data_IF_225376104720
#
_entry.id   IF_225376104720
#
_cell.length_a   1.000
_cell.length_b   1.000
_cell.length_c   1.000
_cell.angle_alpha   90.00
_cell.angle_beta   90.00
_cell.angle_gamma   90.00
#
_symmetry.space_group_name_H-M   'P 1'
#
loop_
_entity.id
_entity.type
_entity.pdbx_description
1 polymer ?
#
# COMPACT_ATOMS: atom_id res chain seq x y z
N UNK A 1 6.27 -9.23 -11.75
CA UNK A 1 5.87 -9.36 -10.35
C UNK A 1 4.71 -8.50 -10.35
N UNK A 2 3.37 -8.18 -11.11
CA UNK A 2 2.56 -7.99 -10.97
C UNK A 2 1.30 -8.15 -9.95
N UNK A 3 1.43 -9.72 -10.16
CA UNK A 3 0.47 -10.82 -9.39
C UNK A 3 -0.36 -10.48 -8.19
N UNK A 4 0.26 -9.23 -6.77
CA UNK A 4 -0.24 -9.29 -5.78
C UNK A 4 -1.48 -8.45 -6.24
N UNK A 5 -0.94 -7.12 -6.75
CA UNK A 5 -2.16 -6.23 -7.03
C UNK A 5 -3.15 -6.84 -7.67
N UNK A 6 -2.93 -7.11 -8.32
CA UNK A 6 -4.49 -8.01 -9.35
C UNK A 6 -5.08 -8.60 -8.41
N UNK A 7 -3.98 -9.91 -7.91
CA UNK A 7 -4.68 -11.10 -7.24
C UNK A 7 -6.12 -10.05 -5.77
N UNK A 8 -5.21 -8.52 -5.44
CA UNK A 8 -5.75 -8.03 -3.96
C UNK A 8 -7.27 -7.39 -4.94
N UNK A 9 -7.33 -6.93 -6.13
CA UNK A 9 -8.19 -6.91 -7.03
C UNK A 9 -9.53 -7.38 -7.25
N UNK A 10 -9.12 -8.78 -7.41
CA UNK A 10 -9.91 -9.97 -7.77
C UNK A 10 -10.48 -10.13 -6.46
N UNK A 11 -10.04 -10.03 -4.96
CA UNK A 11 -10.19 -10.10 -3.89
C UNK A 11 -11.18 -9.11 -3.67
N UNK A 12 -11.22 -8.11 -3.38
CA UNK A 12 -12.33 -6.91 -3.86
C UNK A 12 -13.30 -7.73 -4.71
N UNK A 13 -13.34 -7.55 -6.28
CA UNK A 13 -14.60 -8.07 -7.15
C UNK A 13 -15.05 -9.25 -6.33
N UNK A 14 -14.58 -10.44 -5.51
CA UNK A 14 -15.58 -11.66 -5.27
C UNK A 14 -15.31 -11.02 -3.75
N UNK A 15 -15.35 -10.36 -3.33
CA UNK A 15 -15.72 -9.82 -1.46
C UNK A 15 -14.70 -11.01 -0.77
N UNK A 16 -13.69 -11.35 -0.83
CA UNK A 16 -13.02 -12.47 -0.38
C UNK A 16 -11.91 -11.77 0.50
N UNK A 17 -12.49 -11.49 1.25
CA UNK A 17 -11.34 -10.76 2.64
C UNK A 17 -10.08 -11.69 2.69
N UNK A 18 -9.57 -13.08 2.83
CA UNK A 18 -8.65 -13.46 2.90
C UNK A 18 -7.45 -13.28 1.55
N UNK A 19 -8.15 -13.14 0.72
CA UNK A 19 -7.37 -12.98 -0.57
C UNK A 19 -7.31 -11.57 -0.26
N UNK A 20 -7.93 -10.61 -0.15
CA UNK A 20 -7.43 -9.17 -0.16
C UNK A 20 -6.38 -9.40 1.32
N UNK A 21 -6.07 -9.65 2.65
CA UNK A 21 -5.47 -9.79 3.18
C UNK A 21 -3.76 -10.40 2.80
N UNK A 22 -4.06 -11.48 2.08
CA UNK A 22 -3.04 -12.48 1.81
C UNK A 22 -2.13 -11.90 0.60
N UNK A 23 -3.03 -11.16 -0.67
CA UNK A 23 -2.54 -10.04 -1.29
C UNK A 23 -1.76 -8.52 -1.04
N UNK A 24 -2.23 -8.49 0.08
CA UNK A 24 -1.84 -7.40 1.33
C UNK A 24 -0.32 -7.85 1.80
N UNK A 25 -0.36 -8.65 2.28
CA UNK A 25 1.30 -9.28 3.54
C UNK A 25 2.13 -9.59 2.40
N UNK A 26 2.11 -10.13 0.68
CA UNK A 26 2.59 -10.23 0.43
C UNK A 26 3.24 -9.07 -0.60
N UNK A 27 2.86 -8.08 -0.88
CA UNK A 27 3.22 -7.11 -1.49
C UNK A 27 3.66 -6.09 -0.44
N UNK A 28 2.99 -6.08 0.92
CA UNK A 28 4.23 -5.37 1.62
C UNK A 28 5.78 -5.97 2.23
N UNK A 29 5.59 -7.25 1.97
CA UNK A 29 6.74 -8.20 2.18
C UNK A 29 7.49 -7.94 0.82
N UNK A 30 7.08 -8.00 0.26
CA UNK A 30 8.22 -7.78 -0.86
C UNK A 30 8.71 -6.30 -1.46
N UNK A 31 7.79 -5.31 -0.83
CA UNK A 31 8.70 -3.73 -0.85
C UNK A 31 9.77 -3.53 0.22
N UNK A 32 9.69 -4.29 1.37
CA UNK A 32 9.83 -4.27 2.43
C UNK A 32 11.36 -5.16 1.87
N UNK A 33 11.34 -6.21 2.08
CA UNK A 33 12.40 -6.88 1.65
C UNK A 33 13.25 -6.74 0.03
N UNK A 34 12.91 -6.00 -0.63
CA UNK A 34 13.19 -5.37 -1.99
C UNK A 34 13.49 -3.96 -1.76
N UNK A 35 13.82 -3.38 -0.25
CA UNK A 35 14.02 -1.96 -0.27
C UNK A 35 12.62 -1.14 -1.46
N UNK A 36 11.81 -1.38 -1.56
CA UNK A 36 11.27 -0.62 -3.24
C UNK A 36 10.33 0.24 -2.56
N UNK A 37 9.32 0.69 -3.39
CA UNK A 37 7.96 1.62 -3.33
C UNK A 37 7.32 1.11 -4.61
N UNK A 38 6.09 1.42 -4.46
CA UNK A 38 5.61 2.03 -5.49
C UNK A 38 6.33 2.39 -6.64
N UNK A 39 6.32 2.32 -7.74
CA UNK A 39 6.26 2.79 -9.31
C UNK A 39 4.93 3.52 -9.81
N UNK A 40 4.68 4.45 -10.48
CA UNK A 40 3.76 5.11 -11.13
C UNK A 40 3.04 4.26 -11.47
N UNK A 41 3.41 3.52 -12.64
CA UNK A 41 2.23 2.18 -13.51
C UNK A 41 1.61 1.32 -12.07
N UNK A 42 1.64 1.10 -11.01
CA UNK A 42 1.12 0.53 -10.37
C UNK A 42 0.26 1.50 -9.51
N UNK A 43 0.40 2.50 -9.29
CA UNK A 43 -0.98 3.39 -8.85
C UNK A 43 -1.79 3.69 -10.14
N UNK A 44 -1.15 3.84 -11.09
CA UNK A 44 -2.35 4.08 -11.94
C UNK A 44 -3.01 2.89 -12.01
N UNK A 45 -2.58 1.56 -12.49
CA UNK A 45 -3.10 0.00 -12.52
C UNK A 45 -4.21 -0.05 -11.12
N UNK A 46 -3.98 0.50 -10.30
CA UNK A 46 -4.97 0.56 -9.00
C UNK A 46 -5.75 0.94 -9.14
N UNK A 47 -5.35 2.44 -9.50
CA UNK A 47 -6.79 3.56 -9.82
C UNK A 47 -7.81 3.20 -10.49
N UNK A 48 -7.55 2.72 -11.70
CA UNK A 48 -7.86 2.40 -13.19
C UNK A 48 -9.12 1.38 -13.24
N UNK A 49 -8.66 0.62 -11.42
CA UNK A 49 -8.78 -1.28 -11.68
C UNK A 49 -9.82 -1.10 -10.04
N UNK A 50 -9.78 0.18 -9.62
CA UNK A 50 -10.99 0.43 -8.22
C UNK A 50 -11.61 1.08 -8.64
N UNK A 51 -12.56 1.55 -7.82
CA UNK A 51 -13.37 3.11 -7.71
C UNK A 51 -13.27 3.39 -6.32
N UNK A 52 -13.20 2.97 -5.46
CA UNK A 52 -13.42 2.85 -3.93
C UNK A 52 -11.99 2.70 -3.23
N UNK A 53 -12.12 3.85 -1.90
CA UNK A 53 -10.72 3.89 -1.23
C UNK A 53 -10.41 2.73 -0.50
N UNK A 54 -9.37 1.86 -0.72
CA UNK A 54 -9.05 0.41 -0.49
C UNK A 54 -7.29 0.70 -0.10
N UNK A 55 -7.52 -0.24 0.84
CA UNK A 55 -5.77 -0.29 1.55
C UNK A 55 -4.79 -0.48 0.60
N UNK A 56 -5.03 -1.21 -0.57
CA UNK A 56 -4.03 -1.33 -1.40
C UNK A 56 -3.94 -0.04 -2.13
N UNK A 57 -4.44 0.89 -2.63
CA UNK A 57 -4.61 2.14 -3.07
C UNK A 57 -3.64 2.95 -1.90
N UNK A 58 -4.07 3.23 -0.81
CA UNK A 58 -3.42 4.18 0.20
C UNK A 58 -2.28 3.42 0.75
N UNK A 59 -1.72 2.10 0.60
CA UNK A 59 -0.77 1.43 0.84
C UNK A 59 0.12 2.03 -0.21
N UNK A 60 0.03 1.79 -1.45
CA UNK A 60 1.09 2.19 -2.50
C UNK A 60 1.49 3.37 -2.65
N UNK A 61 0.30 4.38 -2.60
CA UNK A 61 0.92 5.77 -2.73
C UNK A 61 0.98 6.27 -1.89
N UNK A 62 0.95 5.49 -0.12
CA UNK A 62 1.81 6.41 0.96
C UNK A 62 3.59 5.79 1.08
N UNK A 63 3.91 4.63 0.50
CA UNK A 63 4.76 4.09 0.43
C UNK A 63 5.59 5.00 -1.33
N UNK A 64 5.16 5.22 -1.91
CA UNK A 64 5.71 6.23 -3.15
C UNK A 64 5.91 7.76 -1.85
N UNK A 65 4.81 8.10 -1.77
CA UNK A 65 5.03 9.68 -0.90
C UNK A 65 6.43 9.48 0.36
N UNK A 66 6.61 8.31 0.66
CA UNK A 66 7.30 7.86 1.63
C UNK A 66 9.25 8.30 0.95
N UNK A 67 9.23 7.47 -0.44
CA UNK A 67 10.03 7.54 -1.04
C UNK A 67 10.56 9.33 -1.38
N UNK A 68 9.10 10.26 -2.14
CA UNK A 68 9.48 11.09 -2.45
C UNK A 68 10.20 12.47 -1.13
N UNK A 69 9.38 11.94 -0.19
CA UNK A 69 10.18 12.99 1.32
C UNK A 69 11.83 12.64 1.54
N UNK A 70 11.67 10.95 1.81
CA UNK A 70 13.08 10.47 1.72
C UNK A 70 14.53 10.96 0.76
N UNK A 71 14.10 11.30 -0.67
CA UNK A 71 14.81 11.28 -1.30
C UNK A 71 15.00 12.80 -1.64
N UNK A 72 13.83 13.67 -0.93
CA UNK A 72 13.73 14.82 -1.45
C UNK A 72 13.13 15.21 -3.08
N UNK A 73 12.79 14.45 -3.11
CA UNK A 73 12.73 14.93 -4.61
C UNK A 73 11.11 13.62 -5.06
N UNK A 74 10.29 14.45 -6.29
CA UNK A 74 9.67 13.23 -6.73
C UNK A 74 9.96 12.47 -8.18
N UNK A 75 9.94 11.19 -8.42
CA UNK A 75 10.33 10.82 -9.69
C UNK A 75 9.26 11.50 -10.67
N UNK A 76 10.00 11.69 -12.13
CA UNK A 76 9.39 12.21 -13.23
C UNK A 76 8.05 11.33 -13.54
N UNK A 77 8.13 9.72 -13.62
CA UNK A 77 7.23 9.06 -13.66
C UNK A 77 5.84 9.29 -12.79
N UNK A 78 6.31 9.48 -11.50
CA UNK A 78 5.67 10.26 -10.44
C UNK A 78 4.48 11.20 -10.67
N UNK A 79 5.62 12.29 -11.09
CA UNK A 79 5.07 13.49 -11.26
C UNK A 79 4.34 13.59 -12.39
N UNK A 80 4.49 12.89 -13.52
CA UNK A 80 3.62 13.07 -14.32
C UNK A 80 1.78 11.82 -14.19
N UNK A 81 1.97 10.86 -13.40
CA UNK A 81 0.78 10.88 -12.51
C UNK A 81 0.11 11.77 -12.18
N UNK A 82 0.79 12.25 -11.14
CA UNK A 82 0.45 13.35 -10.07
C UNK A 82 -0.53 14.37 -10.93
N UNK A 83 0.31 15.33 -11.68
CA UNK A 83 -0.09 15.76 -13.27
C UNK A 83 -1.37 15.70 -13.72
N UNK A 84 -1.87 14.59 -14.25
CA UNK A 84 -3.13 14.29 -14.43
C UNK A 84 -3.85 14.41 -13.35
N UNK A 85 -3.78 14.70 -12.33
CA UNK A 85 -4.97 14.88 -11.14
C UNK A 85 -5.49 14.25 -10.86
N UNK A 86 -7.11 14.28 -10.57
CA UNK A 86 -7.78 13.19 -9.68
C UNK A 86 -7.92 13.12 -8.43
N UNK A 87 -8.18 11.33 -8.28
CA UNK A 87 -8.29 10.70 -6.72
C UNK A 87 -6.92 10.82 -6.38
N UNK A 88 -5.75 10.06 -7.49
CA UNK A 88 -4.52 9.75 -6.93
C UNK A 88 -3.93 10.86 -6.54
N UNK A 89 -3.80 12.24 -6.99
CA UNK A 89 -2.73 13.49 -6.62
C UNK A 89 -3.46 14.06 -5.37
N UNK A 90 -4.73 13.47 -5.25
CA UNK A 90 -5.07 14.06 -3.66
C UNK A 90 -5.05 13.24 -3.07
N UNK A 91 -4.99 11.94 -3.54
CA UNK A 91 -4.00 10.87 -2.02
C UNK A 91 -2.73 11.02 -1.57
N UNK A 92 -1.92 11.16 -2.91
CA UNK A 92 -0.66 11.88 -2.96
C UNK A 92 -0.36 12.48 -1.89
N UNK A 93 -0.56 13.91 -2.03
CA UNK A 93 -0.67 14.96 -1.45
C UNK A 93 -0.66 14.83 -0.29
N UNK A 94 -2.06 14.14 0.28
CA UNK A 94 -2.62 13.59 2.04
C UNK A 94 -1.56 13.16 2.03
N UNK A 95 -1.48 11.81 1.28
CA UNK A 95 -0.14 10.66 1.90
C UNK A 95 1.26 12.18 2.42
N UNK A 96 1.74 12.71 1.58
CA UNK A 96 3.02 13.62 1.66
C UNK A 96 3.08 14.01 3.48
N UNK A 97 1.98 14.92 3.38
CA UNK A 97 0.81 15.90 4.66
C UNK A 97 0.92 14.89 6.17
N UNK A 98 0.52 13.29 5.42
CA UNK A 98 0.31 12.48 6.76
C UNK A 98 1.97 11.80 7.23
N UNK A 99 2.53 11.64 6.32
CA UNK A 99 4.16 11.17 6.63
C UNK A 99 4.69 12.52 6.90
N UNK A 100 4.83 13.85 6.72
CA UNK A 100 5.52 14.66 7.11
C UNK A 100 5.00 15.09 8.63
N UNK A 101 3.77 14.89 9.07
CA UNK A 101 3.52 14.57 10.85
C UNK A 101 3.57 13.40 11.41
N UNK A 102 4.19 12.53 10.97
CA UNK A 102 4.00 11.35 11.57
C UNK A 102 4.90 10.70 11.72
N UNK A 103 6.66 11.29 11.46
CA UNK A 103 8.21 11.08 11.48
C UNK A 103 7.78 10.40 10.52
N UNK A 104 7.88 10.42 9.08
CA UNK A 104 7.77 9.64 8.53
C UNK A 104 8.11 8.34 8.61
N UNK A 105 6.91 7.47 8.90
CA UNK A 105 6.13 5.99 9.42
C UNK A 105 6.70 5.13 7.87
N UNK A 106 7.84 3.98 7.79
CA UNK A 106 7.66 3.29 7.32
C UNK A 106 6.41 1.84 7.01
N UNK A 107 4.95 2.43 6.05
CA UNK A 107 4.22 1.59 6.12
C UNK A 107 4.18 0.36 5.34
N UNK A 108 5.50 0.00 5.30
CA UNK A 108 5.70 -1.34 4.30
C UNK A 108 6.25 -2.32 5.34
N UNK A 109 6.46 -1.54 6.35
CA UNK A 109 7.11 -2.44 8.29
C UNK A 109 5.80 -2.09 9.22
N UNK A 110 6.02 -2.38 10.46
CA UNK A 110 5.32 -3.14 11.39
C UNK A 110 3.91 -3.99 11.39
N UNK A 111 3.12 -3.69 12.31
CA UNK A 111 1.65 -4.82 12.29
C UNK A 111 0.64 -4.84 10.98
N UNK A 112 0.53 -6.42 10.71
CA UNK A 112 0.26 -6.93 9.55
C UNK A 112 -1.34 -6.41 9.57
N UNK A 113 -2.25 -6.59 10.63
CA UNK A 113 -3.25 -5.96 11.22
C UNK A 113 -3.73 -4.61 10.66
N UNK A 114 -3.00 -3.85 10.98
CA UNK A 114 -2.72 -2.31 10.42
C UNK A 114 -3.67 -1.90 9.31
N UNK A 115 -3.07 -3.12 8.30
CA UNK A 115 -3.38 -3.32 6.90
C UNK A 115 -4.40 -4.88 6.15
N UNK A 116 -5.30 -5.16 7.21
CA UNK A 116 -6.11 -5.75 6.73
C UNK A 116 -7.22 -5.42 6.82
N UNK A 117 -8.16 -6.03 6.17
CA UNK A 117 -9.75 -5.84 6.16
C UNK A 117 -10.62 -7.19 6.99
N UNK A 118 -11.69 -6.27 7.58
CA UNK A 118 -11.93 -7.56 8.75
C UNK A 118 -13.61 -7.52 8.16
N UNK A 119 -14.15 -6.97 7.31
CA UNK A 119 -15.39 -7.02 7.02
C UNK A 119 -16.67 -8.69 7.29
N UNK A 120 -15.51 -9.74 7.00
CA UNK A 120 -16.03 -10.68 7.03
C UNK A 120 -16.00 -11.35 8.51
N UNK A 121 -15.19 -10.65 9.43
CA UNK A 121 -15.31 -11.14 10.61
C UNK A 121 -13.58 -12.24 10.97
N UNK A 122 -12.87 -12.26 9.62
CA UNK A 122 -11.72 -12.89 10.11
C UNK A 122 -10.79 -12.57 11.24
N UNK A 123 -10.26 -13.04 12.10
CA UNK A 123 -9.36 -12.96 13.05
C UNK A 123 -8.44 -13.02 12.68
N UNK A 124 -7.01 -11.73 12.73
CA UNK A 124 -5.60 -11.74 12.02
C UNK A 124 -5.11 -12.83 12.92
N UNK A 125 -4.29 -13.55 12.29
CA UNK A 125 -3.19 -14.59 13.32
C UNK A 125 -2.26 -13.67 14.46
N UNK A 126 -2.26 -14.06 15.88
CA UNK A 126 -1.73 -13.60 16.68
C UNK A 126 -0.33 -12.18 16.10
N UNK A 127 0.55 -13.08 15.43
CA UNK A 127 1.70 -12.42 14.43
C UNK A 127 0.91 -10.85 13.86
N UNK A 128 -0.13 -10.92 13.40
CA UNK A 128 -0.42 -10.02 12.95
C UNK A 128 -0.49 -8.60 13.51
N UNK A 129 -1.01 -9.03 14.45
CA UNK A 129 -1.35 -8.36 15.89
C UNK A 129 0.08 -7.25 16.34
N UNK A 130 1.05 -7.53 16.05
CA UNK A 130 2.43 -7.13 16.35
C UNK A 130 3.05 -7.88 17.53
N UNK A 131 2.68 -9.10 16.86
CA UNK A 131 4.31 -10.27 17.23
C UNK A 131 5.26 -9.87 16.25
N UNK A 132 6.17 -10.31 16.73
CA UNK A 132 7.77 -10.25 15.68
C UNK A 132 7.66 -11.01 14.23
N UNK A 133 7.26 -10.55 13.25
CA UNK A 133 7.22 -11.41 12.26
C UNK A 133 8.49 -12.84 12.07
N UNK A 134 8.20 -14.08 11.26
CA UNK A 134 9.15 -14.83 11.87
C UNK A 134 10.54 -14.79 11.19
N UNK A 135 11.04 -13.40 10.81
CA UNK A 135 12.24 -12.92 10.41
C UNK A 135 12.40 -12.14 11.64
N UNK A 136 12.27 -11.36 12.60
CA UNK A 136 12.58 -10.71 13.45
C UNK A 136 13.18 -11.44 14.35
N UNK A 137 13.20 -13.17 14.59
CA UNK A 137 14.05 -13.84 15.66
C UNK A 137 15.29 -13.85 15.20
#
# INVERSE_FOLDING_TARGET
MHHYVGFYILGLEFRIENVQNLAMDLIRRYYRGANMTAPAYRLEYVYENTDEDNLMRRFLVVTAAYRALCEGRISESVQEVVEKGGPLASDFVKALCGLHGNGLVDVRRGSSCAWHTHEGGAKCPAAGKGGLEPYES
#
